data_IF_051251319201
#
_entry.id   IF_051251319201
#
_cell.length_a   1.000
_cell.length_b   1.000
_cell.length_c   1.000
_cell.angle_alpha   90.00
_cell.angle_beta   90.00
_cell.angle_gamma   90.00
#
_symmetry.space_group_name_H-M   'P 1'
#
loop_
_entity.id
_entity.type
_entity.pdbx_description
1 polymer ?
#
# COMPACT_ATOMS: atom_id res chain seq x y z
N UNK A 1 18.70 -67.59 35.55
CA UNK A 1 18.85 -68.97 35.25
C UNK A 1 19.25 -68.62 33.55
N UNK A 2 20.05 -68.61 32.99
CA UNK A 2 20.87 -70.11 32.39
C UNK A 2 20.77 -70.22 30.78
N UNK A 3 21.03 -69.70 29.86
CA UNK A 3 22.23 -70.27 29.01
C UNK A 3 21.77 -71.14 28.06
N UNK A 4 21.96 -70.67 26.90
CA UNK A 4 23.56 -70.95 26.22
C UNK A 4 23.11 -70.81 24.27
N UNK A 5 23.92 -70.37 23.42
CA UNK A 5 24.33 -70.21 22.40
C UNK A 5 24.84 -72.12 22.90
N UNK A 6 25.19 -72.34 21.07
CA UNK A 6 25.92 -72.24 20.01
C UNK A 6 25.68 -72.68 18.48
N UNK A 7 26.43 -71.92 18.10
CA UNK A 7 27.38 -72.30 16.39
C UNK A 7 26.72 -73.21 14.97
N UNK A 8 26.76 -72.26 14.28
CA UNK A 8 27.80 -72.33 12.97
C UNK A 8 27.79 -73.64 12.16
N UNK A 9 27.43 -73.46 10.58
CA UNK A 9 28.45 -73.51 9.64
C UNK A 9 27.32 -73.89 7.95
N UNK A 10 27.99 -72.97 7.30
CA UNK A 10 28.68 -73.00 6.18
C UNK A 10 28.80 -73.89 4.91
N UNK A 11 28.29 -72.94 4.13
CA UNK A 11 28.92 -73.59 2.58
C UNK A 11 28.05 -72.63 1.01
N UNK A 12 28.59 -71.81 0.76
CA UNK A 12 28.92 -71.85 -0.46
C UNK A 12 28.29 -72.55 -1.73
N UNK A 13 28.31 -71.38 -2.79
CA UNK A 13 28.76 -71.05 -4.03
C UNK A 13 27.44 -71.41 -5.11
N UNK A 14 27.91 -70.04 -6.03
CA UNK A 14 27.45 -69.74 -7.58
C UNK A 14 26.71 -68.94 -8.11
N UNK A 15 26.78 -67.91 -8.21
CA UNK A 15 26.86 -67.09 -9.61
C UNK A 15 25.49 -67.32 -10.39
N UNK A 16 24.82 -66.11 -10.41
CA UNK A 16 24.44 -65.73 -12.10
C UNK A 16 23.88 -64.14 -11.92
N UNK A 17 24.35 -63.73 -13.45
CA UNK A 17 24.64 -62.20 -13.26
C UNK A 17 23.35 -61.63 -14.43
N UNK A 18 22.46 -60.86 -13.61
CA UNK A 18 21.35 -59.96 -14.59
C UNK A 18 21.69 -59.10 -15.18
N UNK A 19 21.77 -58.02 -15.68
CA UNK A 19 21.41 -56.72 -15.29
C UNK A 19 20.60 -56.37 -15.59
N UNK A 20 19.91 -54.94 -15.00
CA UNK A 20 18.81 -54.60 -14.71
C UNK A 20 19.57 -53.13 -14.54
N UNK A 21 19.32 -52.46 -16.18
CA UNK A 21 19.33 -50.87 -16.05
C UNK A 21 18.24 -49.99 -15.16
N UNK A 22 18.89 -49.74 -14.01
CA UNK A 22 18.38 -48.48 -13.41
C UNK A 22 18.21 -47.00 -14.45
N UNK A 23 17.44 -46.63 -14.93
CA UNK A 23 17.69 -45.03 -15.37
C UNK A 23 17.57 -44.66 -14.13
N UNK A 24 18.25 -43.54 -13.67
CA UNK A 24 18.64 -42.37 -12.81
C UNK A 24 17.71 -40.89 -13.33
N UNK A 25 16.27 -40.77 -13.22
CA UNK A 25 16.51 -39.75 -13.24
C UNK A 25 16.73 -38.42 -12.43
N UNK A 26 17.62 -37.92 -13.02
CA UNK A 26 18.33 -36.78 -12.70
C UNK A 26 17.36 -35.50 -12.42
N UNK A 27 16.57 -35.30 -11.42
CA UNK A 27 15.85 -34.06 -10.60
C UNK A 27 17.24 -33.16 -11.43
N UNK A 28 16.10 -31.52 -11.72
CA UNK A 28 17.25 -30.55 -12.04
C UNK A 28 17.69 -30.09 -11.57
N UNK A 29 19.07 -30.22 -10.97
CA UNK A 29 19.90 -29.01 -9.65
C UNK A 29 19.27 -28.07 -9.80
N UNK A 30 18.32 -27.44 -8.38
CA UNK A 30 18.84 -25.92 -8.70
C UNK A 30 19.89 -25.41 -8.67
N UNK A 31 19.83 -24.18 -9.59
CA UNK A 31 21.19 -23.07 -9.89
C UNK A 31 21.10 -22.78 -8.03
N UNK A 32 22.57 -22.96 -7.66
CA UNK A 32 22.91 -21.76 -6.66
C UNK A 32 22.37 -20.36 -6.46
N UNK A 33 21.66 -20.18 -5.47
CA UNK A 33 21.49 -18.77 -5.11
C UNK A 33 23.15 -18.44 -5.33
N UNK A 34 22.99 -17.11 -5.85
CA UNK A 34 24.45 -16.70 -5.49
C UNK A 34 24.40 -15.87 -3.93
N UNK A 35 25.13 -16.44 -3.17
CA UNK A 35 25.38 -16.49 -1.72
C UNK A 35 26.23 -15.43 -1.37
N UNK A 36 25.29 -14.21 -1.43
CA UNK A 36 26.41 -13.14 -0.67
C UNK A 36 26.17 -11.38 -1.00
N UNK A 37 24.92 -11.47 -2.02
CA UNK A 37 24.43 -10.00 -2.16
C UNK A 37 23.40 -9.76 -0.88
N UNK A 38 23.61 -8.83 -0.92
CA UNK A 38 22.98 -8.11 0.61
C UNK A 38 22.13 -6.79 -0.08
N UNK A 39 20.97 -6.35 0.13
CA UNK A 39 19.97 -4.91 -0.24
C UNK A 39 19.57 -4.13 0.88
N UNK A 40 20.15 -3.20 1.42
CA UNK A 40 19.54 -1.86 1.58
C UNK A 40 18.31 -1.46 1.27
N UNK A 41 17.10 -1.49 1.77
CA UNK A 41 15.92 -0.45 1.35
C UNK A 41 15.37 0.39 2.32
N UNK A 42 15.25 1.82 2.46
CA UNK A 42 15.02 3.10 2.79
C UNK A 42 13.17 3.23 2.03
N UNK A 43 12.28 2.87 3.58
CA UNK A 43 10.63 3.49 3.53
C UNK A 43 11.12 4.47 3.97
N UNK A 44 10.49 5.56 3.08
CA UNK A 44 9.74 6.63 4.09
C UNK A 44 8.31 6.61 3.73
N UNK A 45 7.74 6.78 5.08
CA UNK A 45 6.33 6.69 5.64
C UNK A 45 5.78 8.26 5.62
N UNK A 46 4.82 8.79 5.04
CA UNK A 46 4.52 9.81 5.54
C UNK A 46 4.29 10.19 6.65
N UNK A 47 3.27 9.50 7.35
CA UNK A 47 2.33 9.90 8.98
C UNK A 47 1.76 7.90 9.45
N UNK A 48 2.24 7.88 10.79
CA UNK A 48 1.45 6.65 11.25
C UNK A 48 -0.47 7.11 11.48
N UNK A 49 -0.86 5.71 10.86
CA UNK A 49 -1.90 5.45 10.54
C UNK A 49 -2.14 4.21 9.88
N UNK A 50 -3.40 3.71 10.32
CA UNK A 50 -3.47 2.19 10.20
C UNK A 50 -3.62 1.61 8.78
N UNK A 51 -3.41 2.43 7.81
CA UNK A 51 -3.41 1.96 6.42
C UNK A 51 -2.01 2.24 6.00
N UNK A 52 -1.34 3.12 6.40
CA UNK A 52 0.36 3.27 6.10
C UNK A 52 1.18 2.37 6.79
N UNK A 53 0.48 1.72 8.03
CA UNK A 53 1.09 1.33 8.96
C UNK A 53 1.45 -0.31 8.65
N UNK A 54 -0.32 -0.92 8.08
CA UNK A 54 -0.20 -2.14 7.15
C UNK A 54 0.35 -2.36 5.69
N UNK A 55 0.26 -1.16 4.87
CA UNK A 55 1.39 -1.40 4.15
C UNK A 55 3.12 -1.39 3.92
N UNK A 56 3.08 -0.94 5.07
CA UNK A 56 4.69 -0.68 5.45
C UNK A 56 5.27 -2.09 5.93
N UNK A 57 3.70 -2.80 6.37
CA UNK A 57 3.87 -4.41 7.18
C UNK A 57 4.39 -5.28 6.27
N UNK A 58 3.11 -4.98 5.08
CA UNK A 58 3.03 -6.18 4.11
C UNK A 58 4.20 -6.17 3.04
N UNK A 59 4.79 -4.94 2.95
CA UNK A 59 5.83 -4.54 2.29
C UNK A 59 7.34 -5.54 2.59
N UNK A 60 7.48 -5.19 3.87
CA UNK A 60 8.68 -5.82 4.93
C UNK A 60 8.18 -6.78 4.73
N UNK A 61 7.68 -7.56 5.37
CA UNK A 61 7.16 -9.17 5.09
C UNK A 61 7.21 -9.82 3.68
N UNK A 62 6.82 -9.17 2.37
CA UNK A 62 7.54 -10.05 1.32
C UNK A 62 8.96 -9.66 0.75
N UNK A 63 9.39 -8.47 1.06
CA UNK A 63 10.50 -8.86 0.95
C UNK A 63 11.12 -9.91 1.74
N UNK A 64 10.82 -10.17 3.02
CA UNK A 64 11.58 -11.32 3.63
C UNK A 64 10.98 -12.55 3.18
N UNK A 65 10.14 -12.73 2.79
CA UNK A 65 9.65 -14.05 2.23
C UNK A 65 10.40 -13.79 0.99
N UNK A 66 10.57 -13.27 -0.01
CA UNK A 66 11.32 -13.55 -1.08
C UNK A 66 12.66 -13.41 -0.72
N UNK A 67 13.56 -12.86 0.18
CA UNK A 67 15.27 -12.59 0.32
C UNK A 67 15.49 -12.79 1.17
N UNK A 68 15.18 -13.18 2.62
CA UNK A 68 15.13 -13.79 3.71
C UNK A 68 16.17 -12.90 4.55
N UNK A 69 17.53 -12.88 5.07
CA UNK A 69 18.36 -12.33 5.45
C UNK A 69 19.48 -11.48 4.70
N UNK A 70 18.74 -11.40 3.39
CA UNK A 70 19.81 -10.51 2.29
C UNK A 70 19.36 -9.49 2.17
N UNK A 71 17.88 -9.05 2.65
CA UNK A 71 17.83 -7.20 2.97
C UNK A 71 17.57 -7.08 3.99
N UNK A 72 18.08 -5.62 4.31
CA UNK A 72 17.94 -4.55 5.50
C UNK A 72 17.03 -3.84 5.15
N UNK A 73 15.87 -3.21 5.93
CA UNK A 73 15.04 -2.55 5.87
C UNK A 73 15.32 -0.97 6.77
N UNK A 74 15.36 -0.05 6.26
CA UNK A 74 15.30 1.28 7.24
C UNK A 74 14.04 1.88 6.87
N UNK A 75 13.10 1.93 8.19
CA UNK A 75 11.95 3.00 8.06
C UNK A 75 11.80 4.34 8.48
N UNK A 76 11.51 4.84 8.31
CA UNK A 76 11.62 6.20 8.66
C UNK A 76 9.62 6.91 8.29
N UNK A 77 9.36 7.50 9.45
CA UNK A 77 8.49 8.15 9.40
C UNK A 77 8.70 9.88 9.69
N UNK A 78 7.86 10.31 8.36
CA UNK A 78 8.01 12.04 8.15
C UNK A 78 7.28 12.62 9.01
N UNK A 79 6.24 11.80 9.83
CA UNK A 79 5.24 12.76 10.81
C UNK A 79 3.89 13.42 9.89
N UNK A 80 4.20 13.60 9.13
CA UNK A 80 2.53 13.90 8.48
C UNK A 80 3.35 15.53 7.89
N UNK A 81 4.73 15.75 7.85
CA UNK A 81 5.59 16.68 6.92
C UNK A 81 6.14 16.37 5.94
N UNK A 82 5.53 16.85 4.73
CA UNK A 82 6.16 16.55 3.35
C UNK A 82 8.12 17.14 3.88
N UNK A 83 8.23 18.31 4.15
CA UNK A 83 9.62 18.45 4.24
C UNK A 83 10.51 17.56 4.83
N UNK A 84 10.00 16.89 6.16
CA UNK A 84 10.54 15.37 6.84
C UNK A 84 10.79 14.59 5.65
N UNK A 85 9.87 14.31 4.43
CA UNK A 85 9.81 13.49 3.59
C UNK A 85 11.10 13.78 2.64
N UNK A 86 11.23 14.68 2.30
CA UNK A 86 12.66 15.40 1.30
C UNK A 86 13.69 14.91 2.82
N UNK A 87 13.71 15.42 3.91
CA UNK A 87 14.87 15.01 4.83
C UNK A 87 15.53 13.68 4.77
N UNK A 88 14.46 12.40 5.18
CA UNK A 88 14.35 11.26 4.96
C UNK A 88 14.82 10.64 3.96
N UNK A 89 14.21 10.75 2.04
CA UNK A 89 14.77 10.60 1.12
C UNK A 89 16.22 10.96 1.01
N UNK A 90 16.66 12.27 1.05
CA UNK A 90 18.16 12.75 0.86
C UNK A 90 19.03 11.85 1.58
N UNK A 91 18.50 11.55 3.17
CA UNK A 91 19.08 10.54 3.71
C UNK A 91 19.43 9.07 3.30
N UNK A 92 18.32 8.41 3.04
CA UNK A 92 18.68 7.32 1.99
C UNK A 92 19.60 7.40 0.76
N UNK A 93 19.29 8.53 0.15
CA UNK A 93 20.57 8.70 -1.00
C UNK A 93 21.74 8.99 -0.74
N UNK A 94 21.85 9.86 0.12
CA UNK A 94 23.75 9.97 1.06
C UNK A 94 23.51 8.01 1.63
N UNK A 95 23.45 7.58 1.84
CA UNK A 95 23.28 6.37 1.83
C UNK A 95 24.05 5.50 1.02
N UNK A 96 23.02 5.72 0.04
CA UNK A 96 23.40 4.79 -1.32
C UNK A 96 22.86 3.30 -1.21
N UNK A 97 21.26 3.69 -0.28
CA UNK A 97 20.16 2.27 -0.45
C UNK A 97 19.69 2.00 -1.69
N UNK A 98 20.03 0.43 -2.37
CA UNK A 98 19.35 -0.52 -3.35
C UNK A 98 18.05 0.29 -3.59
N UNK A 99 17.25 0.81 -2.98
CA UNK A 99 15.68 0.52 -3.04
C UNK A 99 15.37 1.64 -2.52
N UNK A 100 14.18 2.81 -2.94
CA UNK A 100 13.63 3.28 -2.13
C UNK A 100 11.99 2.95 -2.19
N UNK A 101 11.17 2.64 -1.07
CA UNK A 101 9.95 2.66 -0.72
C UNK A 101 9.13 3.87 -0.25
N UNK A 102 8.15 4.61 -1.03
CA UNK A 102 7.76 5.85 -0.60
C UNK A 102 6.11 5.32 -0.46
N UNK A 103 5.75 5.67 0.64
CA UNK A 103 4.62 5.09 1.36
C UNK A 103 3.79 6.75 1.68
N UNK A 104 2.78 6.61 1.06
CA UNK A 104 1.86 8.24 0.02
C UNK A 104 2.75 8.99 -0.79
N UNK A 105 1.55 9.58 -1.18
CA UNK A 105 1.58 10.47 -2.45
C UNK A 105 3.05 11.90 -1.89
N UNK A 106 2.92 12.38 -0.72
CA UNK A 106 4.20 13.64 -0.38
C UNK A 106 5.73 12.58 -0.19
N UNK A 107 5.39 11.44 -0.02
CA UNK A 107 6.48 10.74 0.23
C UNK A 107 7.12 10.14 -1.20
N UNK A 108 6.77 9.93 -2.50
CA UNK A 108 6.85 9.35 -3.77
C UNK A 108 7.51 11.19 -4.35
N UNK A 109 6.43 11.85 -4.39
CA UNK A 109 6.84 13.92 -4.94
C UNK A 109 8.40 14.02 -4.03
N UNK A 110 8.36 13.59 -2.82
CA UNK A 110 9.99 13.62 -2.17
C UNK A 110 10.78 13.00 -2.60
N UNK A 111 10.79 11.42 -3.22
CA UNK A 111 12.01 10.69 -3.92
C UNK A 111 11.80 10.56 -5.08
N UNK A 112 11.12 10.91 -6.06
CA UNK A 112 11.26 11.24 -7.54
C UNK A 112 12.20 12.81 -7.25
N UNK A 113 12.01 13.78 -6.59
CA UNK A 113 12.66 14.84 -6.66
C UNK A 113 13.61 15.08 -6.40
N UNK A 114 14.52 13.74 -5.18
CA UNK A 114 16.01 13.75 -4.94
C UNK A 114 16.35 12.51 -5.57
N UNK A 115 16.37 11.64 -6.14
CA UNK A 115 16.68 10.87 -7.05
C UNK A 115 16.73 10.15 -8.62
N UNK A 116 16.96 10.41 -9.30
CA UNK A 116 16.73 9.47 -10.66
C UNK A 116 17.54 8.00 -10.69
N UNK A 117 18.43 8.13 -10.10
CA UNK A 117 19.38 6.73 -10.16
C UNK A 117 18.57 5.37 -9.25
N UNK A 118 18.67 5.56 -7.84
CA UNK A 118 18.31 4.51 -7.43
C UNK A 118 16.56 4.35 -7.50
N UNK A 119 16.30 3.33 -7.63
CA UNK A 119 14.66 2.85 -7.89
C UNK A 119 13.88 2.98 -6.73
N UNK A 120 12.74 3.54 -6.94
CA UNK A 120 11.65 4.35 -6.24
C UNK A 120 10.24 3.59 -6.29
N UNK A 121 9.47 2.65 -5.46
CA UNK A 121 8.65 2.31 -5.34
C UNK A 121 7.45 2.93 -4.62
N UNK A 122 6.40 3.58 -5.18
CA UNK A 122 5.46 4.30 -4.63
C UNK A 122 4.39 2.90 -4.30
N UNK A 123 3.62 3.09 -2.69
CA UNK A 123 2.70 2.07 -2.02
C UNK A 123 1.88 3.45 -2.02
N UNK A 124 0.39 3.36 -1.90
CA UNK A 124 -0.46 3.87 -1.22
C UNK A 124 -0.48 5.42 -1.81
N UNK A 125 -0.58 4.99 -3.24
CA UNK A 125 -0.49 6.61 -4.15
C UNK A 125 -2.06 6.58 -4.81
N UNK A 126 -2.93 7.33 -4.57
CA UNK A 126 -3.89 7.36 -5.41
C UNK A 126 -3.73 7.27 -6.79
N UNK A 127 -3.40 8.88 -7.12
CA UNK A 127 -2.93 8.77 -8.73
C UNK A 127 -1.71 9.20 -8.91
N UNK A 128 -1.15 8.18 -9.65
CA UNK A 128 0.91 8.70 -10.36
C UNK A 128 0.91 9.79 -10.94
N UNK A 129 -0.47 9.64 -12.19
CA UNK A 129 -0.41 10.97 -13.34
C UNK A 129 -0.63 12.23 -12.51
N UNK A 130 -1.21 12.52 -11.55
CA UNK A 130 -1.61 13.48 -10.62
C UNK A 130 0.10 13.64 -9.70
N UNK A 131 0.08 12.90 -8.74
CA UNK A 131 1.00 13.01 -8.18
C UNK A 131 2.60 13.59 -8.72
N UNK A 132 2.90 12.96 -9.83
CA UNK A 132 3.79 13.60 -10.74
C UNK A 132 3.87 14.53 -12.02
N UNK A 133 2.95 14.95 -12.14
CA UNK A 133 2.24 15.69 -13.31
C UNK A 133 2.47 15.30 -14.76
N UNK A 134 2.14 13.77 -14.95
CA UNK A 134 1.81 13.23 -16.10
C UNK A 134 0.70 13.52 -17.03
N UNK A 135 1.08 14.23 -17.81
CA UNK A 135 -0.62 14.41 -18.91
C UNK A 135 -0.57 12.62 -19.73
N UNK A 136 -1.57 12.32 -19.76
CA UNK A 136 -2.43 11.11 -20.78
C UNK A 136 -1.74 9.80 -19.58
N UNK A 137 -1.32 9.68 -18.45
CA UNK A 137 -0.89 8.92 -17.60
C UNK A 137 -1.63 7.45 -18.51
N UNK A 138 -0.86 6.26 -18.86
CA UNK A 138 -1.28 5.20 -19.21
C UNK A 138 -0.57 3.73 -18.58
N UNK A 139 -0.55 3.90 -17.13
CA UNK A 139 -0.37 2.49 -16.14
C UNK A 139 1.27 2.67 -15.98
N UNK A 140 2.02 3.34 -16.77
CA UNK A 140 3.87 3.07 -16.47
C UNK A 140 3.88 4.45 -16.29
N UNK A 141 5.14 4.89 -15.38
CA UNK A 141 5.68 5.79 -14.61
C UNK A 141 6.68 6.21 -15.52
N UNK A 142 7.46 4.76 -16.23
CA UNK A 142 8.99 4.96 -16.42
C UNK A 142 10.30 4.82 -15.56
N UNK A 143 11.61 5.27 -16.11
CA UNK A 143 13.06 5.70 -15.98
C UNK A 143 12.91 5.18 -14.18
N UNK A 144 13.03 5.06 -13.15
CA UNK A 144 13.25 4.77 -12.19
C UNK A 144 12.48 4.80 -11.16
N UNK A 145 10.92 5.08 -12.05
CA UNK A 145 10.23 4.87 -10.21
C UNK A 145 8.90 3.86 -11.24
N UNK A 146 8.17 2.95 -10.26
CA UNK A 146 6.56 2.17 -10.47
C UNK A 146 5.97 2.21 -8.59
N UNK A 147 5.29 1.06 -9.14
CA UNK A 147 4.65 1.06 -7.88
C UNK A 147 3.35 0.61 -7.82
N UNK A 148 2.47 0.34 -6.88
CA UNK A 148 0.77 0.13 -6.32
C UNK A 148 0.35 1.41 -6.27
N UNK A 149 -1.01 1.58 -6.35
CA UNK A 149 -2.21 2.00 -6.46
C UNK A 149 -3.42 1.97 -5.41
N UNK A 150 -3.77 2.49 -4.68
CA UNK A 150 -5.25 2.56 -3.79
C UNK A 150 -5.90 2.98 -4.26
N UNK A 151 -5.92 3.67 -5.39
CA UNK A 151 -7.17 4.16 -5.75
C UNK A 151 -8.74 3.15 -6.25
N UNK A 152 -9.62 3.27 -5.19
CA UNK A 152 -10.48 2.46 -5.38
C UNK A 152 -11.47 3.45 -6.80
N UNK A 153 -13.11 2.39 -6.45
CA UNK A 153 -13.93 3.16 -7.77
C UNK A 153 -14.25 4.23 -7.10
N UNK A 154 -13.94 6.12 -7.27
CA UNK A 154 -14.91 6.12 -7.08
C UNK A 154 -16.43 6.65 -7.36
N UNK A 155 -17.14 6.52 -8.61
CA UNK A 155 -18.28 6.75 -8.98
C UNK A 155 -19.11 5.51 -7.95
N UNK A 156 -18.49 4.40 -7.82
CA UNK A 156 -19.28 3.45 -6.99
C UNK A 156 -19.12 3.79 -5.33
N UNK A 157 -18.46 4.64 -4.70
CA UNK A 157 -18.34 5.63 -3.61
C UNK A 157 -19.26 6.55 -3.74
N UNK A 158 -19.07 7.18 -4.52
CA UNK A 158 -20.36 8.16 -4.78
C UNK A 158 -21.80 7.62 -4.96
N UNK A 159 -21.91 6.32 -5.98
CA UNK A 159 -23.09 5.32 -5.49
C UNK A 159 -23.57 5.33 -3.97
N UNK A 160 -22.57 4.98 -3.24
CA UNK A 160 -23.06 4.14 -2.28
C UNK A 160 -23.30 5.32 -1.20
N UNK A 161 -23.27 6.54 -1.74
CA UNK A 161 -23.62 7.53 -0.72
C UNK A 161 -24.98 7.74 -0.79
N UNK A 162 -25.83 7.43 -1.60
CA UNK A 162 -27.04 7.60 -2.35
C UNK A 162 -27.64 6.33 -2.19
N UNK A 163 -27.40 5.14 -2.42
CA UNK A 163 -27.82 3.90 -2.04
C UNK A 163 -28.06 3.38 -0.19
N UNK A 164 -27.15 3.98 0.17
CA UNK A 164 -27.13 4.35 1.90
C UNK A 164 -28.12 5.50 2.44
N UNK A 165 -28.44 6.30 1.73
CA UNK A 165 -28.29 7.89 2.25
C UNK A 165 -29.23 8.03 0.69
N UNK A 166 -30.29 7.55 0.29
CA UNK A 166 -31.25 8.14 -0.51
C UNK A 166 -32.11 9.03 -0.69
N UNK A 167 -32.47 9.89 0.61
CA UNK A 167 -32.84 11.44 1.28
C UNK A 167 -31.55 12.46 0.89
N UNK A 168 -30.71 12.43 0.92
CA UNK A 168 -29.35 13.06 0.85
C UNK A 168 -29.75 14.08 -0.56
N UNK A 169 -29.60 15.33 -0.05
CA UNK A 169 -29.76 16.43 -0.83
C UNK A 169 -28.45 17.11 -0.91
N UNK A 170 -27.62 17.29 0.19
CA UNK A 170 -26.24 18.14 0.50
C UNK A 170 -25.47 17.07 1.40
N UNK A 171 -23.82 16.85 0.44
CA UNK A 171 -23.58 16.15 0.84
C UNK A 171 -21.69 17.21 1.29
N UNK A 172 -20.92 16.52 2.26
CA UNK A 172 -20.18 17.26 2.62
C UNK A 172 -18.94 16.78 2.08
N UNK A 173 -17.71 17.40 1.56
CA UNK A 173 -16.55 16.96 0.56
C UNK A 173 -15.38 17.53 2.27
N UNK A 174 -15.07 16.51 2.95
CA UNK A 174 -14.16 17.10 4.19
C UNK A 174 -12.70 16.34 3.31
N UNK A 175 -12.04 17.06 3.64
CA UNK A 175 -10.47 16.36 3.12
C UNK A 175 -9.24 17.45 3.64
N UNK A 176 -7.95 17.25 3.39
CA UNK A 176 -7.20 17.99 3.35
C UNK A 176 -6.54 18.67 2.18
N UNK A 177 -6.67 20.37 1.87
CA UNK A 177 -6.26 21.03 1.10
C UNK A 177 -4.62 21.12 0.93
N UNK A 178 -4.13 20.54 1.38
CA UNK A 178 -2.87 19.71 1.39
C UNK A 178 -2.09 18.69 0.14
N UNK A 179 -3.25 17.67 0.23
CA UNK A 179 -2.61 16.09 -0.20
C UNK A 179 -3.84 16.72 -1.30
N UNK A 180 -2.99 16.19 -2.63
CA UNK A 180 -3.17 16.70 -4.06
C UNK A 180 -4.15 15.03 -4.36
N UNK A 181 -3.57 14.00 -3.87
CA UNK A 181 -4.58 12.56 -3.50
C UNK A 181 -6.21 13.01 -3.08
N UNK A 182 -6.29 13.44 -2.45
CA UNK A 182 -7.28 14.11 -1.61
C UNK A 182 -8.02 14.84 -2.68
N UNK A 183 -7.32 16.10 -3.29
CA UNK A 183 -8.25 17.09 -4.02
C UNK A 183 -8.53 16.46 -5.48
N UNK A 184 -7.68 14.84 -5.94
CA UNK A 184 -8.46 14.53 -7.03
C UNK A 184 -9.54 13.69 -6.69
N UNK A 185 -9.64 13.12 -5.76
CA UNK A 185 -11.09 12.19 -5.54
C UNK A 185 -12.51 12.64 -5.38
N UNK A 186 -11.70 14.52 -4.16
CA UNK A 186 -12.97 15.21 -3.99
C UNK A 186 -13.48 15.61 -5.47
N UNK A 187 -12.30 16.00 -6.56
CA UNK A 187 -13.32 16.46 -7.65
C UNK A 187 -14.08 15.43 -8.54
N UNK A 188 -13.17 13.95 -8.64
CA UNK A 188 -13.94 13.21 -9.35
C UNK A 188 -15.51 12.80 -8.37
N UNK A 189 -15.70 12.79 -7.33
CA UNK A 189 -16.79 11.98 -6.49
C UNK A 189 -18.13 13.27 -6.74
N UNK A 190 -17.11 14.64 -6.09
CA UNK A 190 -18.46 15.55 -6.44
C UNK A 190 -18.79 15.38 -8.41
N UNK A 191 -18.06 15.61 -9.13
CA UNK A 191 -18.65 15.59 -10.43
C UNK A 191 -19.39 14.14 -10.48
N UNK A 192 -19.67 12.87 -9.90
CA UNK A 192 -20.31 11.86 -9.53
C UNK A 192 -21.90 12.15 -9.09
N UNK A 193 -21.71 13.16 -8.20
CA UNK A 193 -22.68 13.72 -6.85
C UNK A 193 -24.07 14.38 -8.03
N UNK A 194 -23.35 15.56 -8.46
CA UNK A 194 -23.97 16.28 -8.81
C UNK A 194 -24.42 16.11 -10.45
N UNK A 195 -23.72 15.43 -11.22
CA UNK A 195 -24.58 14.75 -11.99
C UNK A 195 -25.76 14.30 -11.51
N UNK A 196 -25.64 13.52 -10.64
CA UNK A 196 -26.93 13.09 -10.28
C UNK A 196 -27.74 13.96 -9.36
N UNK A 197 -27.76 15.62 -9.35
CA UNK A 197 -28.29 16.37 -8.95
C UNK A 197 -28.42 16.54 -7.04
N UNK A 198 -27.06 16.17 -6.58
CA UNK A 198 -26.96 16.48 -5.45
C UNK A 198 -26.02 17.78 -5.32
N UNK A 199 -25.91 18.33 -4.05
CA UNK A 199 -25.34 19.28 -3.71
C UNK A 199 -24.19 19.27 -3.37
N UNK A 200 -23.05 19.86 -3.98
CA UNK A 200 -21.91 18.83 -2.71
C UNK A 200 -21.16 20.64 -2.33
N UNK A 201 -20.71 20.11 -0.99
CA UNK A 201 -20.13 21.47 -0.19
C UNK A 201 -18.68 21.37 -0.21
N UNK A 202 -17.79 22.18 -0.06
CA UNK A 202 -16.35 21.59 0.56
C UNK A 202 -15.76 22.42 1.98
N UNK A 203 -15.10 21.14 2.66
CA UNK A 203 -14.82 21.42 3.70
C UNK A 203 -13.17 20.98 4.07
N UNK A 204 -12.91 21.95 3.70
CA UNK A 204 -11.00 21.69 3.74
C UNK A 204 -10.34 22.13 5.04
N UNK A 205 -9.84 21.21 5.71
CA UNK A 205 -8.28 21.43 6.35
C UNK A 205 -7.06 21.47 6.21
N UNK A 206 -6.26 22.53 6.50
CA UNK A 206 -4.29 22.40 6.59
C UNK A 206 -4.30 21.36 6.83
N UNK A 207 -3.94 21.40 8.09
CA UNK A 207 -3.56 20.12 9.05
C UNK A 207 -4.70 19.95 10.05
N UNK A 208 -3.47 19.05 11.19
CA UNK A 208 -4.30 18.70 12.12
C UNK A 208 -5.27 19.55 12.80
N UNK A 209 -4.52 20.64 13.35
CA UNK A 209 -5.45 21.47 14.13
C UNK A 209 -6.55 22.28 14.02
N UNK A 210 -7.24 22.32 12.09
CA UNK A 210 -8.03 22.52 11.77
C UNK A 210 -9.17 21.54 11.65
N UNK A 211 -9.13 20.32 11.68
CA UNK A 211 -9.86 18.75 11.86
C UNK A 211 -11.30 19.43 12.06
N UNK A 212 -11.15 19.13 13.74
CA UNK A 212 -12.89 19.08 14.57
C UNK A 212 -13.22 20.63 13.84
N UNK A 213 -12.69 21.51 13.53
CA UNK A 213 -13.46 22.48 13.76
C UNK A 213 -14.16 23.22 12.35
N UNK A 214 -13.35 22.51 11.04
CA UNK A 214 -13.81 22.14 9.58
C UNK A 214 -14.85 20.79 9.34
N UNK A 215 -14.65 19.90 10.85
CA UNK A 215 -15.94 19.09 10.71
C UNK A 215 -16.80 19.27 10.80
N UNK A 216 -16.42 20.31 12.51
CA UNK A 216 -17.74 20.88 12.57
C UNK A 216 -18.84 21.79 11.73
N UNK A 217 -18.22 22.32 10.98
CA UNK A 217 -18.87 23.27 10.11
C UNK A 217 -20.19 22.31 8.82
N UNK A 218 -18.85 20.80 8.18
CA UNK A 218 -19.95 19.77 7.62
C UNK A 218 -21.08 19.55 8.09
N UNK A 219 -21.02 19.45 9.38
CA UNK A 219 -21.56 18.61 10.41
C UNK A 219 -22.64 19.40 10.59
N UNK A 220 -22.39 21.08 10.67
CA UNK A 220 -23.56 21.13 10.92
C UNK A 220 -24.97 22.38 9.91
N UNK A 221 -24.02 21.86 7.98
CA UNK A 221 -24.61 22.25 6.95
C UNK A 221 -24.89 20.84 6.24
N UNK A 222 -24.38 20.19 6.39
CA UNK A 222 -24.46 18.67 5.31
C UNK A 222 -25.23 17.51 5.83
N UNK A 223 -25.97 16.85 5.06
CA UNK A 223 -26.89 15.66 5.51
C UNK A 223 -25.74 14.24 5.46
N UNK A 224 -24.60 14.58 4.50
CA UNK A 224 -23.90 12.75 4.77
C UNK A 224 -22.07 13.79 4.43
N UNK A 225 -21.53 13.18 4.64
CA UNK A 225 -20.20 13.81 5.01
C UNK A 225 -19.11 12.79 3.67
N UNK A 226 -18.47 13.06 2.72
CA UNK A 226 -17.50 11.91 2.09
C UNK A 226 -16.30 12.41 2.52
N UNK A 227 -15.31 11.26 3.33
CA UNK A 227 -13.59 11.75 3.44
C UNK A 227 -12.84 10.80 1.94
N UNK A 228 -12.37 11.46 1.68
CA UNK A 228 -11.56 10.63 0.64
C UNK A 228 -10.31 9.35 1.21
N UNK A 229 -9.57 9.21 0.36
CA UNK A 229 -8.27 8.07 1.52
C UNK A 229 -7.28 9.22 1.45
N UNK A 230 -7.37 9.51 2.78
CA UNK A 230 -6.51 11.28 3.01
C UNK A 230 -6.02 11.10 4.45
N UNK A 231 -4.31 11.11 4.32
CA UNK A 231 -3.54 10.64 5.46
C UNK A 231 -3.63 11.51 6.76
N UNK A 232 -4.39 12.81 6.51
CA UNK A 232 -4.50 13.79 7.74
C UNK A 232 -5.68 13.26 8.54
N UNK A 233 -7.03 12.93 7.99
CA UNK A 233 -7.90 12.56 7.92
C UNK A 233 -7.78 10.96 8.76
N UNK A 234 -7.25 10.56 8.74
CA UNK A 234 -6.48 8.63 8.97
C UNK A 234 -5.90 8.86 10.32
N UNK A 235 -5.24 9.96 10.24
CA UNK A 235 -4.19 10.40 11.58
C UNK A 235 -4.76 10.88 12.49
N UNK A 236 -6.47 11.50 12.21
CA UNK A 236 -7.18 11.99 12.90
C UNK A 236 -8.77 11.89 12.88
N UNK A 237 -9.19 10.64 12.93
CA UNK A 237 -10.62 9.85 13.09
C UNK A 237 -10.89 10.09 14.20
N UNK A 238 -10.62 9.64 15.48
CA UNK A 238 -11.02 10.25 16.56
C UNK A 238 -11.50 11.59 16.80
N UNK A 239 -10.72 12.45 16.25
CA UNK A 239 -11.40 14.25 16.27
C UNK A 239 -12.41 14.56 15.11
N UNK A 240 -12.79 13.66 14.18
CA UNK A 240 -13.81 12.93 13.08
C UNK A 240 -15.08 13.01 14.12
N UNK A 241 -15.13 12.03 14.24
CA UNK A 241 -15.81 10.70 15.10
C UNK A 241 -16.39 11.79 16.22
N UNK A 242 -15.73 12.59 17.30
CA UNK A 242 -16.17 13.29 18.23
C UNK A 242 -17.11 14.65 17.64
N UNK A 243 -17.42 14.71 16.49
CA UNK A 243 -17.69 16.19 16.10
C UNK A 243 -19.59 15.10 15.41
N UNK A 244 -19.05 13.94 14.54
CA UNK A 244 -20.12 13.76 13.58
C UNK A 244 -20.74 12.75 14.40
N UNK A 245 -20.23 11.94 15.07
CA UNK A 245 -21.38 11.01 15.64
C UNK A 245 -22.54 12.44 16.59
N UNK A 246 -21.85 12.76 17.75
CA UNK A 246 -22.87 13.82 18.21
C UNK A 246 -23.74 14.26 17.02
N UNK A 247 -23.33 14.68 16.44
CA UNK A 247 -24.03 15.50 15.34
C UNK A 247 -25.33 14.40 14.50
N UNK A 248 -24.92 13.25 15.17
CA UNK A 248 -25.50 12.18 13.68
C UNK A 248 -25.58 12.72 12.14
N UNK A 249 -24.30 12.63 12.11
CA UNK A 249 -23.98 13.03 10.53
C UNK A 249 -23.29 11.79 10.25
N UNK A 250 -23.46 11.12 8.94
CA UNK A 250 -23.00 9.53 8.74
C UNK A 250 -22.03 10.04 7.71
N UNK A 251 -20.91 9.09 7.69
CA UNK A 251 -19.34 9.56 6.54
C UNK A 251 -19.41 8.26 6.04
N UNK A 252 -19.79 8.68 4.65
CA UNK A 252 -18.44 7.55 3.65
C UNK A 252 -17.74 7.88 3.51
N UNK A 253 -16.57 6.88 3.40
CA UNK A 253 -15.18 7.09 3.40
C UNK A 253 -14.39 6.53 3.05
N UNK A 254 -13.09 6.62 1.99
CA UNK A 254 -12.43 6.22 0.62
C UNK A 254 -11.42 5.09 1.58
N UNK A 255 -11.10 4.76 2.42
CA UNK A 255 -10.32 3.72 2.97
C UNK A 255 -11.26 3.14 4.09
N UNK A 256 -10.64 1.94 4.44
CA UNK A 256 -11.04 1.06 6.06
C UNK A 256 -10.62 1.60 7.17
N UNK A 257 -9.49 1.91 7.57
CA UNK A 257 -9.19 2.72 8.85
C UNK A 257 -9.89 3.80 9.10
N UNK A 258 -10.13 5.31 8.11
CA UNK A 258 -11.21 6.27 8.37
C UNK A 258 -12.65 5.66 8.92
N UNK A 259 -12.79 4.30 7.85
CA UNK A 259 -14.65 3.88 8.63
C UNK A 259 -14.54 3.34 9.42
N UNK A 260 -13.74 2.66 9.77
CA UNK A 260 -13.43 2.42 10.99
C UNK A 260 -13.32 3.59 12.12
N UNK A 261 -12.52 4.20 12.08
CA UNK A 261 -12.62 5.22 13.39
C UNK A 261 -13.45 6.34 13.20
N UNK A 262 -14.11 6.92 12.00
CA UNK A 262 -15.32 7.51 11.79
C UNK A 262 -16.11 7.55 10.79
N UNK A 263 -16.67 6.69 10.12
CA UNK A 263 -17.39 6.13 8.76
C UNK A 263 -18.48 5.14 9.11
N UNK A 264 -19.46 5.07 8.46
CA UNK A 264 -20.08 4.05 8.49
C UNK A 264 -20.18 2.62 7.04
N UNK A 265 -19.40 3.57 6.21
CA UNK A 265 -19.27 2.50 5.23
C UNK A 265 -18.49 3.30 3.94
N UNK A 266 -17.28 2.14 3.43
CA UNK A 266 -16.68 2.76 2.87
C UNK A 266 -16.65 1.62 1.55
N UNK A 267 -15.59 1.73 0.31
CA UNK A 267 -15.29 0.47 -0.59
C UNK A 267 -14.01 0.91 -0.42
N UNK A 268 -12.94 0.14 -0.08
CA UNK A 268 -11.80 0.50 0.09
C UNK A 268 -10.66 -1.37 0.00
N UNK A 269 -9.23 -1.07 -0.30
CA UNK A 269 -8.62 -1.72 -0.92
C UNK A 269 -7.99 -2.48 0.29
N UNK A 270 -7.33 -4.04 0.62
CA UNK A 270 -6.77 -4.40 1.51
C UNK A 270 -5.11 -3.41 1.44
N UNK A 271 -4.45 -2.94 2.44
CA UNK A 271 -3.52 -2.42 2.22
C UNK A 271 -2.41 -2.92 2.67
N UNK A 272 -2.72 -3.84 3.44
CA UNK A 272 -1.41 -5.17 3.56
C UNK A 272 -0.94 -5.67 2.53
N UNK A 273 -2.19 -6.28 1.76
CA UNK A 273 -2.06 -6.53 -0.08
C UNK A 273 -1.25 -5.55 -0.61
N UNK A 274 -1.62 -4.56 -0.54
CA UNK A 274 -1.13 -3.91 -1.93
C UNK A 274 0.43 -3.72 -1.07
N UNK A 275 1.21 -3.63 -0.08
CA UNK A 275 2.20 -3.56 0.87
C UNK A 275 2.77 -4.93 0.17
N UNK A 276 2.24 -6.10 0.42
CA UNK A 276 2.64 -7.48 -0.29
C UNK A 276 3.31 -6.95 -1.63
N UNK A 277 2.02 -6.55 -2.58
CA UNK A 277 2.28 -6.36 -3.83
C UNK A 277 3.76 -5.54 -4.38
N UNK A 278 3.41 -4.02 -3.56
CA UNK A 278 4.93 -3.74 -3.47
C UNK A 278 6.04 -4.06 -3.28
N UNK A 279 6.30 -5.13 -1.97
CA UNK A 279 7.42 -5.95 -2.08
C UNK A 279 7.88 -7.06 -2.70
N UNK A 280 7.00 -7.71 -3.04
CA UNK A 280 7.40 -8.42 -4.16
C UNK A 280 7.96 -7.96 -6.04
N UNK A 281 7.09 -6.48 -6.18
CA UNK A 281 8.36 -5.85 -6.85
C UNK A 281 9.44 -5.24 -6.89
N UNK A 282 9.48 -5.18 -5.32
CA UNK A 282 11.18 -5.04 -4.96
C UNK A 282 11.75 -6.15 -5.37
N UNK A 283 11.63 -7.21 -4.44
CA UNK A 283 12.43 -8.39 -4.97
C UNK A 283 13.13 -8.60 -6.23
N UNK A 284 11.90 -8.52 -7.17
CA UNK A 284 12.10 -8.62 -8.62
C UNK A 284 13.45 -7.63 -9.29
N UNK A 285 13.03 -5.98 -8.29
CA UNK A 285 14.21 -5.11 -8.63
C UNK A 285 15.21 -5.32 -8.60
N UNK A 286 15.72 -5.82 -7.31
CA UNK A 286 16.79 -6.49 -6.46
C UNK A 286 17.50 -7.26 -6.84
N UNK A 287 16.72 -8.40 -7.29
CA UNK A 287 17.47 -9.33 -7.80
C UNK A 287 18.05 -9.38 -8.97
N UNK A 288 17.35 -8.14 -9.99
CA UNK A 288 17.33 -8.03 -11.75
C UNK A 288 16.51 -9.23 -12.34
N UNK A 289 15.65 -9.48 -11.94
CA UNK A 289 14.27 -10.17 -12.58
C UNK A 289 13.48 -9.23 -13.78
N UNK A 290 13.45 -7.80 -13.00
CA UNK A 290 12.74 -7.36 -13.49
C UNK A 290 13.54 -5.93 -13.50
N UNK A 291 12.89 -4.61 -15.20
CA UNK A 291 13.52 -3.34 -14.79
C UNK A 291 12.25 -2.59 -14.86
N UNK A 292 12.73 -1.80 -13.22
CA UNK A 292 11.38 -0.36 -12.81
C UNK A 292 11.08 0.02 -14.32
N UNK A 293 11.74 0.54 -15.17
CA UNK A 293 11.33 1.61 -15.91
C UNK A 293 9.88 0.54 -16.99
N UNK A 294 10.06 -0.40 -17.22
CA UNK A 294 9.09 -1.03 -18.09
C UNK A 294 7.67 -1.78 -16.52
N UNK A 295 7.86 -1.98 -16.15
CA UNK A 295 7.13 -2.07 -14.34
C UNK A 295 5.56 -1.16 -15.05
N UNK A 296 4.48 -1.20 -15.23
CA UNK A 296 3.44 -1.22 -14.59
C UNK A 296 3.02 -0.76 -13.45
N UNK A 297 1.98 0.22 -13.27
CA UNK A 297 1.27 0.50 -11.81
C UNK A 297 0.46 -0.83 -11.51
N UNK A 298 0.83 -1.07 -10.43
CA UNK A 298 0.03 -2.35 -9.88
C UNK A 298 -1.29 -1.44 -9.40
N UNK A 299 -2.75 -2.44 -9.09
CA UNK A 299 -3.64 -2.18 -8.32
C UNK A 299 -4.26 -3.23 -7.72
N UNK A 300 -4.90 -3.08 -6.34
CA UNK A 300 -5.44 -4.38 -5.97
C UNK A 300 -7.30 -3.97 -6.14
N UNK A 301 -7.76 -4.98 -5.51
CA UNK A 301 -8.91 -5.19 -5.67
C UNK A 301 -10.29 -4.30 -4.73
N UNK A 302 -10.78 -3.02 -4.79
CA UNK A 302 -11.70 -2.81 -3.79
C UNK A 302 -12.81 -3.75 -3.27
N UNK A 303 -13.38 -3.79 -2.03
CA UNK A 303 -14.61 -4.58 -1.46
C UNK A 303 -14.71 -3.42 -0.75
N UNK A 304 -16.44 -4.13 -0.17
CA UNK A 304 -17.49 -3.14 0.73
C UNK A 304 -16.95 -3.62 2.43
N UNK A 305 -16.67 -2.14 3.12
CA UNK A 305 -16.47 -2.51 4.52
C UNK A 305 -17.51 -1.70 5.06
N UNK A 306 -17.98 -2.08 6.33
CA UNK A 306 -18.68 -1.58 7.04
C UNK A 306 -18.87 -1.29 8.57
N UNK A 307 -18.81 -0.10 9.78
CA UNK A 307 -18.63 -0.14 10.79
C UNK A 307 -19.80 -0.22 11.54
#
# INVERSE_FOLDING_TARGET
CASSQPAATDAAASTETTETTETSSEEPAEAPAESGKTYTVGVCQLVQHEALDAATQGFIDALKEELGDAVTVDVQNASGDSVNCGTIVNGFVSKGVDLIMANATPALTAAVSATADIPILGTSITAYGVALDIDDFNGTVGGNVSGTSDLADLQAQAQMILDWFPETKTVGLLFCSAEPNSRYQIDEVRKALEEKGITCEEFAFTDSNDVSSVTQKAADSCDVVYIPTDNTAAANTEAIANVLIPAGVPAICGEEGICRGCGVATLSISYYDLGVTTGKMAAKILTGEADISEMPVEYTNATPKYN
#
